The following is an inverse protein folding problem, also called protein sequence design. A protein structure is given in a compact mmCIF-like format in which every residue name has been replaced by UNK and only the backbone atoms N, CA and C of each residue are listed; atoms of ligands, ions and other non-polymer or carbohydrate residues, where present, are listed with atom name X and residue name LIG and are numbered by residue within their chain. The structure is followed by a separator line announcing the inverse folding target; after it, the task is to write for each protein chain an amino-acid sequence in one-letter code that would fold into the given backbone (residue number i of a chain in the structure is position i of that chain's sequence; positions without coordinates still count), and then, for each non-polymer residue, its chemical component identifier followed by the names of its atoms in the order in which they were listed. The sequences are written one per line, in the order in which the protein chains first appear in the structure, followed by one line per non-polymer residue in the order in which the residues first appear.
data_IF_507602923211
#
_entry.id   IF_507602923211
#
_cell.length_a   1.000
_cell.length_b   1.000
_cell.length_c   1.000
_cell.angle_alpha   90.00
_cell.angle_beta   90.00
_cell.angle_gamma   90.00
#
_symmetry.space_group_name_H-M   'P 1'
#
loop_
_entity.id
_entity.type
_entity.pdbx_description
1 polymer ?
#
# COMPACT_ATOMS: atom_id res chain seq x y z
N UNK A 1 16.21 6.71 5.06
CA UNK A 1 16.27 5.15 4.76
C UNK A 1 14.73 5.11 4.89
N UNK A 2 13.68 4.65 4.15
CA UNK A 2 12.01 4.51 3.93
C UNK A 2 11.88 2.74 4.83
N UNK A 3 11.33 2.53 5.86
CA UNK A 3 10.97 1.03 5.88
C UNK A 3 9.79 0.90 5.68
N UNK A 4 9.42 -0.38 4.92
CA UNK A 4 7.70 -0.76 4.25
C UNK A 4 7.72 -2.28 5.18
N UNK A 5 6.40 -1.84 6.02
CA UNK A 5 5.84 -3.13 6.82
C UNK A 5 4.69 -3.87 6.12
N UNK A 6 4.69 -5.32 5.96
CA UNK A 6 4.12 -6.27 5.46
C UNK A 6 4.16 -7.30 6.47
N UNK A 7 2.79 -7.20 6.98
CA UNK A 7 2.38 -8.33 8.05
C UNK A 7 1.49 -9.46 7.66
N UNK A 8 1.08 -9.47 6.78
CA UNK A 8 0.78 -10.58 6.08
C UNK A 8 1.08 -10.83 4.30
N UNK A 9 2.55 -10.94 3.95
CA UNK A 9 2.89 -11.12 2.74
C UNK A 9 2.47 -12.70 2.06
N UNK A 10 2.74 -12.71 1.01
CA UNK A 10 1.90 -13.94 -0.21
C UNK A 10 2.96 -14.40 -0.89
N UNK A 11 2.68 -15.37 -1.19
CA UNK A 11 3.24 -15.63 -2.50
C UNK A 11 2.55 -15.61 -3.89
N UNK A 12 2.60 -14.49 -4.39
CA UNK A 12 1.84 -13.78 -5.54
C UNK A 12 1.93 -15.13 -6.43
N UNK A 13 1.11 -15.78 -6.83
CA UNK A 13 0.97 -17.30 -7.94
C UNK A 13 0.22 -16.47 -9.05
N UNK A 14 0.54 -16.75 -10.25
CA UNK A 14 -0.19 -15.92 -11.55
C UNK A 14 -0.70 -17.23 -12.53
N UNK A 15 -1.45 -17.43 -12.68
CA UNK A 15 -2.20 -18.33 -13.96
C UNK A 15 -2.61 -17.41 -15.12
N UNK A 16 -1.89 -17.96 -16.26
CA UNK A 16 -2.57 -16.84 -17.27
C UNK A 16 -3.16 -18.11 -18.31
N UNK A 17 -4.03 -17.80 -18.54
CA UNK A 17 -5.04 -18.73 -19.43
C UNK A 17 -5.90 -18.24 -20.34
N UNK A 18 -6.37 -18.70 -21.37
CA UNK A 18 -7.43 -18.07 -22.78
C UNK A 18 -8.56 -18.09 -22.21
N UNK A 19 -9.05 -19.37 -21.22
CA UNK A 19 -10.35 -19.28 -20.75
C UNK A 19 -10.02 -20.38 -19.60
N UNK A 20 -10.70 -20.29 -18.42
CA UNK A 20 -10.91 -21.14 -17.46
C UNK A 20 -12.07 -21.98 -17.27
N UNK A 21 -11.64 -23.16 -17.59
CA UNK A 21 -12.63 -24.19 -17.82
C UNK A 21 -13.04 -25.17 -16.19
N UNK A 22 -14.77 -24.64 -15.87
CA UNK A 22 -15.07 -24.85 -14.66
C UNK A 22 -15.29 -26.21 -14.93
N UNK A 23 -14.74 -27.23 -13.52
CA UNK A 23 -15.64 -28.71 -13.53
C UNK A 23 -14.31 -29.36 -14.67
N UNK A 24 -13.33 -28.91 -14.68
CA UNK A 24 -12.04 -29.54 -15.84
C UNK A 24 -10.62 -29.20 -15.15
N UNK A 25 -9.95 -30.05 -16.45
CA UNK A 25 -8.08 -29.70 -15.70
C UNK A 25 -7.90 -28.62 -16.59
N UNK A 26 -7.35 -27.86 -15.86
CA UNK A 26 -6.72 -26.66 -16.39
C UNK A 26 -5.19 -26.72 -16.70
N UNK A 27 -4.13 -26.42 -17.13
CA UNK A 27 -2.90 -26.84 -17.24
C UNK A 27 -1.95 -25.78 -17.10
N UNK A 28 -1.56 -25.38 -16.32
CA UNK A 28 -0.92 -23.59 -16.03
C UNK A 28 0.32 -23.61 -16.19
N UNK A 29 1.33 -22.95 -16.39
CA UNK A 29 2.84 -22.76 -15.65
C UNK A 29 2.79 -21.14 -14.55
N UNK A 30 3.15 -21.38 -13.66
CA UNK A 30 2.48 -20.40 -12.14
C UNK A 30 4.12 -19.73 -12.87
N UNK A 31 3.55 -18.24 -12.97
CA UNK A 31 4.40 -17.04 -11.99
C UNK A 31 4.26 -16.64 -10.73
N UNK A 32 5.59 -16.58 -10.04
CA UNK A 32 5.46 -16.77 -8.55
C UNK A 32 6.24 -15.16 -8.75
N UNK A 33 5.96 -14.61 -7.41
CA UNK A 33 6.66 -13.28 -7.11
C UNK A 33 6.22 -12.99 -5.10
N UNK A 34 7.49 -12.25 -5.07
CA UNK A 34 6.99 -11.85 -3.75
C UNK A 34 6.21 -11.20 -3.50
N UNK A 35 4.98 -11.35 -2.81
CA UNK A 35 3.76 -10.69 -2.92
C UNK A 35 3.37 -10.21 -1.64
N UNK A 36 2.43 -9.10 -1.48
CA UNK A 36 1.64 -8.52 -0.66
C UNK A 36 2.49 -6.71 -0.95
N UNK A 37 1.37 -5.81 -0.33
CA UNK A 37 0.93 -4.36 -0.58
C UNK A 37 2.32 -3.88 0.01
N UNK A 38 2.85 -4.20 1.39
CA UNK A 38 4.03 -3.18 1.37
C UNK A 38 5.46 -3.83 0.72
N UNK A 39 5.58 -5.02 -0.18
CA UNK A 39 6.85 -5.53 -0.69
C UNK A 39 6.35 -4.61 -2.20
N UNK A 40 4.93 -5.05 -2.57
CA UNK A 40 5.03 -3.50 -4.07
C UNK A 40 5.05 -2.00 -3.81
N UNK A 41 5.03 -1.86 -2.88
CA UNK A 41 5.60 0.00 -2.02
C UNK A 41 7.24 -0.44 -2.14
N UNK A 42 7.96 -1.57 -1.52
CA UNK A 42 9.41 -1.64 -1.48
C UNK A 42 10.03 -1.68 -2.68
N UNK A 43 9.32 -2.42 -3.79
CA UNK A 43 9.70 -2.63 -5.27
C UNK A 43 9.98 -1.43 -5.88
N UNK A 44 8.29 -0.12 -5.91
CA UNK A 44 8.57 0.78 -6.29
C UNK A 44 9.20 1.98 -5.77
N UNK A 45 9.38 1.82 -4.53
CA UNK A 45 10.67 2.76 -3.76
C UNK A 45 12.30 2.12 -4.40
N UNK A 46 12.65 1.23 -4.84
CA UNK A 46 13.85 0.78 -5.23
C UNK A 46 14.13 1.18 -6.55
N UNK A 47 12.83 1.16 -7.76
CA UNK A 47 12.84 1.95 -8.65
C UNK A 47 12.86 3.06 -8.86
N UNK A 48 12.72 4.26 -7.86
CA UNK A 48 12.69 4.96 -7.57
C UNK A 48 14.29 5.94 -6.75
N UNK A 49 15.00 5.03 -6.51
CA UNK A 49 16.26 5.13 -6.06
C UNK A 49 16.45 5.16 -4.69
N UNK A 50 14.85 4.78 -3.54
CA UNK A 50 15.37 5.24 -2.34
C UNK A 50 16.41 4.20 -1.72
N UNK A 51 16.46 4.38 -0.27
CA UNK A 51 17.22 3.41 0.36
C UNK A 51 16.32 2.59 1.22
N UNK A 52 15.35 1.39 0.81
CA UNK A 52 14.83 1.21 1.11
C UNK A 52 14.63 -0.22 2.17
N UNK A 53 14.51 -0.60 2.92
CA UNK A 53 14.35 -2.07 3.85
C UNK A 53 13.11 -2.35 3.93
N UNK A 54 12.43 -3.51 3.34
CA UNK A 54 11.26 -3.97 3.82
C UNK A 54 11.18 -5.16 4.92
N UNK A 55 10.16 -4.89 6.15
CA UNK A 55 10.00 -5.85 7.52
C UNK A 55 8.41 -6.40 7.20
N UNK A 56 8.37 -7.39 8.33
CA UNK A 56 7.25 -7.82 8.18
C UNK A 56 7.29 -9.18 9.01
N UNK A 57 6.93 -10.60 8.90
CA UNK A 57 6.96 -11.56 8.90
C UNK A 57 6.67 -12.74 7.98
N UNK A 58 7.62 -13.40 8.43
CA UNK A 58 7.81 -14.79 7.19
C UNK A 58 7.88 -16.15 7.81
N UNK A 59 7.36 -17.32 7.64
CA UNK A 59 7.37 -18.42 8.11
C UNK A 59 7.37 -19.57 7.25
N UNK A 60 7.81 -20.78 7.50
CA UNK A 60 8.07 -22.18 7.02
C UNK A 60 8.55 -22.21 5.51
N UNK A 61 8.32 -22.81 4.88
CA UNK A 61 9.03 -23.29 3.11
C UNK A 61 8.72 -22.10 2.69
N UNK A 62 7.30 -21.75 2.28
CA UNK A 62 6.85 -20.15 1.49
C UNK A 62 7.15 -19.15 2.15
N UNK A 63 8.01 -19.03 3.44
CA UNK A 63 8.44 -17.67 4.43
C UNK A 63 10.27 -17.83 3.05
N UNK A 64 10.87 -18.62 3.27
CA UNK A 64 11.96 -18.84 3.01
C UNK A 64 11.86 -18.90 1.28
N UNK A 65 10.83 -19.11 0.89
CA UNK A 65 11.18 -19.28 -0.60
C UNK A 65 10.57 -17.42 -0.89
N UNK A 66 10.01 -17.25 -0.25
CA UNK A 66 9.26 -15.64 -0.13
C UNK A 66 10.98 -14.28 -0.54
N UNK A 67 11.83 -15.12 1.17
CA UNK A 67 13.37 -14.29 1.34
C UNK A 67 13.88 -14.56 -0.24
N UNK A 68 13.67 -15.64 -0.86
CA UNK A 68 14.78 -16.11 -2.12
C UNK A 68 14.04 -15.13 -3.32
N UNK A 69 13.01 -15.21 -3.35
CA UNK A 69 12.32 -14.21 -4.35
C UNK A 69 12.50 -12.36 -4.20
N UNK A 70 12.35 -12.24 -2.98
CA UNK A 70 13.20 -10.79 -2.61
C UNK A 70 14.48 -10.62 -3.02
N UNK A 71 15.55 -11.55 -2.86
CA UNK A 71 16.77 -11.36 -2.93
C UNK A 71 16.83 -11.70 -4.55
N UNK A 72 16.48 -12.37 -5.13
CA UNK A 72 16.37 -12.10 -6.80
C UNK A 72 16.05 -10.79 -7.01
N UNK A 73 14.96 -10.29 -6.61
CA UNK A 73 14.39 -8.64 -7.09
C UNK A 73 15.29 -7.61 -6.31
N UNK A 74 16.76 -7.66 -5.73
CA UNK A 74 17.30 -6.76 -5.07
C UNK A 74 16.70 -6.12 -3.92
N UNK A 75 15.54 -6.95 -3.31
CA UNK A 75 14.61 -6.47 -2.28
C UNK A 75 15.50 -6.34 -0.47
N UNK A 76 16.32 -5.30 0.01
CA UNK A 76 16.76 -5.26 1.08
C UNK A 76 15.41 -5.64 2.25
N UNK A 77 15.72 -6.98 2.50
CA UNK A 77 14.58 -7.65 3.93
C UNK A 77 15.33 -7.90 5.09
N UNK A 78 14.48 -7.29 6.17
CA UNK A 78 14.58 -7.50 7.18
C UNK A 78 13.77 -8.25 8.52
N UNK A 79 12.92 -9.17 7.94
CA UNK A 79 11.79 -10.19 8.44
C UNK A 79 12.16 -11.15 9.58
N UNK A 80 10.93 -10.81 10.63
CA UNK A 80 11.18 -11.85 11.39
C UNK A 80 10.14 -13.12 11.01
N UNK A 81 10.92 -14.48 11.81
CA UNK A 81 10.26 -15.39 11.89
C UNK A 81 9.56 -15.81 12.31
N UNK A 82 8.13 -16.64 11.85
CA UNK A 82 7.14 -16.81 12.15
C UNK A 82 6.91 -18.78 12.06
N UNK A 83 6.38 -19.43 13.10
CA UNK A 83 6.06 -20.79 12.53
C UNK A 83 4.97 -21.19 11.93
N UNK A 84 4.27 -20.31 11.54
CA UNK A 84 2.93 -20.33 10.70
C UNK A 84 3.68 -20.10 9.15
N UNK A 85 3.05 -21.41 8.09
CA UNK A 85 3.48 -20.93 6.93
C UNK A 85 3.09 -19.79 6.12
N UNK A 86 3.51 -18.99 5.22
CA UNK A 86 3.14 -17.97 4.72
C UNK A 86 2.73 -18.42 3.50
N UNK A 87 1.26 -17.25 3.56
CA UNK A 87 0.27 -17.67 2.59
C UNK A 87 0.70 -17.96 0.88
N UNK A 88 -0.29 -18.14 -0.06
CA UNK A 88 -0.38 -18.26 -1.36
C UNK A 88 -1.77 -17.06 -1.58
N UNK A 89 -1.31 -16.38 -2.76
CA UNK A 89 -2.74 -15.74 -2.97
C UNK A 89 -2.29 -16.26 -4.49
N UNK A 90 -3.42 -16.56 -5.33
CA UNK A 90 -3.79 -17.22 -6.70
C UNK A 90 -4.50 -15.90 -7.53
N UNK A 91 -3.44 -15.68 -9.04
CA UNK A 91 -4.36 -14.85 -9.29
C UNK A 91 -4.34 -15.37 -10.76
N UNK A 92 -5.86 -15.85 -10.97
CA UNK A 92 -6.38 -16.46 -12.61
C UNK A 92 -6.78 -15.31 -13.96
N UNK A 93 -5.60 -15.10 -14.62
CA UNK A 93 -6.29 -14.25 -15.51
C UNK A 93 -6.41 -15.01 -17.25
N UNK A 94 -7.81 -14.32 -17.09
CA UNK A 94 -8.82 -15.74 -18.22
C UNK A 94 -9.65 -14.95 -18.80
N UNK A 95 -10.04 -15.16 -20.53
CA UNK A 95 -10.51 -14.35 -20.96
C UNK A 95 -11.27 -12.72 -20.70
N UNK A 96 -9.97 -11.99 -20.57
CA UNK A 96 -10.20 -10.38 -20.21
C UNK A 96 -10.29 -10.14 -18.33
N UNK A 97 -10.35 -11.46 -17.74
CA UNK A 97 -11.05 -11.50 -16.03
C UNK A 97 -10.10 -11.46 -15.51
N UNK A 98 -10.11 -11.32 -14.43
CA UNK A 98 -9.34 -11.56 -12.69
C UNK A 98 -10.00 -12.41 -11.72
N UNK A 99 -9.59 -13.67 -11.62
CA UNK A 99 -9.89 -14.29 -10.69
C UNK A 99 -8.83 -14.49 -9.59
N UNK A 100 -9.49 -14.37 -8.18
CA UNK A 100 -8.46 -14.34 -7.28
C UNK A 100 -8.54 -15.40 -6.30
N UNK A 101 -7.84 -16.13 -5.26
CA UNK A 101 -8.14 -16.63 -4.46
C UNK A 101 -7.18 -16.22 -3.44
N UNK A 102 -7.55 -16.14 -2.30
CA UNK A 102 -6.84 -15.15 -1.61
C UNK A 102 -7.03 -16.10 0.10
N UNK A 103 -5.75 -16.90 0.50
CA UNK A 103 -5.82 -17.19 1.47
C UNK A 103 -5.37 -16.72 2.83
N UNK A 104 -6.05 -16.67 3.80
CA UNK A 104 -6.11 -15.91 5.26
C UNK A 104 -5.18 -16.17 5.73
N UNK A 105 -4.44 -16.60 5.19
CA UNK A 105 -2.70 -16.74 6.16
C UNK A 105 -2.56 -17.17 7.66
N UNK A 106 -0.94 -17.39 7.59
CA UNK A 106 -1.29 -17.71 9.37
C UNK A 106 -1.65 -16.64 10.41
N UNK A 107 -1.50 -17.87 11.62
CA UNK A 107 -2.15 -17.25 12.71
C UNK A 107 -0.80 -16.92 13.68
N UNK A 108 -0.37 -15.70 14.04
CA UNK A 108 0.28 -15.05 14.78
C UNK A 108 0.23 -15.18 16.16
N UNK A 109 1.58 -16.26 16.88
CA UNK A 109 1.66 -16.48 18.38
C UNK A 109 1.70 -14.98 19.08
N UNK A 110 1.52 -14.65 20.54
CA UNK A 110 1.66 -13.47 21.10
C UNK A 110 3.33 -13.02 21.15
N UNK A 111 4.23 -14.51 21.31
CA UNK A 111 5.79 -14.27 21.44
C UNK A 111 6.03 -13.52 20.18
N UNK A 112 5.61 -13.82 18.86
CA UNK A 112 6.13 -14.00 17.98
C UNK A 112 5.38 -12.30 17.59
N UNK A 113 4.56 -11.78 17.89
CA UNK A 113 4.33 -10.74 17.76
C UNK A 113 4.59 -10.17 18.64
N UNK A 114 5.28 -10.37 19.96
CA UNK A 114 6.23 -9.67 20.43
C UNK A 114 7.86 -9.46 20.21
N UNK A 115 8.40 -10.49 19.26
CA UNK A 115 9.20 -10.38 18.35
C UNK A 115 9.65 -9.49 17.19
N UNK A 116 8.37 -9.62 16.64
CA UNK A 116 8.35 -8.33 15.56
C UNK A 116 8.09 -6.78 15.97
N UNK A 117 7.36 -6.82 17.24
CA UNK A 117 7.52 -5.61 17.58
C UNK A 117 8.79 -5.16 17.93
N UNK A 118 9.31 -5.85 18.65
CA UNK A 118 11.00 -5.04 18.96
C UNK A 118 11.91 -5.25 18.01
N UNK A 119 11.84 -5.90 16.87
CA UNK A 119 12.49 -5.37 15.29
C UNK A 119 12.18 -4.23 14.50
N UNK A 120 10.68 -3.97 14.96
CA UNK A 120 9.88 -3.10 14.42
C UNK A 120 10.58 -1.78 14.99
N UNK A 121 10.76 -1.68 16.45
CA UNK A 121 11.33 -0.60 17.12
C UNK A 121 12.93 -0.38 16.64
N UNK A 122 13.64 -1.10 16.35
CA UNK A 122 15.36 -1.22 16.24
C UNK A 122 14.64 -0.21 14.59
N UNK A 123 13.80 -0.92 13.84
CA UNK A 123 14.10 -0.41 12.42
C UNK A 123 13.58 0.93 12.19
N UNK A 124 12.53 1.35 12.60
CA UNK A 124 11.85 2.72 12.72
C UNK A 124 12.42 3.26 13.30
N UNK A 125 13.32 3.15 14.37
CA UNK A 125 14.53 4.19 14.91
C UNK A 125 15.36 4.46 14.07
N UNK A 126 15.54 3.65 13.18
CA UNK A 126 16.26 4.31 11.44
C UNK A 126 15.79 5.06 10.35
N UNK A 127 14.37 5.03 10.22
CA UNK A 127 14.22 5.32 8.99
C UNK A 127 13.47 6.63 9.51
N UNK A 128 13.81 7.11 8.58
CA UNK A 128 12.93 8.64 8.18
C UNK A 128 11.41 8.81 8.06
N UNK A 129 10.88 7.55 6.92
CA UNK A 129 9.22 7.06 6.59
C UNK A 129 8.83 6.08 7.13
N UNK A 130 8.23 5.41 7.68
CA UNK A 130 7.65 4.24 7.43
C UNK A 130 6.28 4.20 7.13
N UNK A 131 6.09 3.23 5.77
CA UNK A 131 4.80 2.89 5.44
C UNK A 131 4.50 1.72 5.70
N UNK A 132 2.83 1.25 6.52
CA UNK A 132 2.50 0.16 6.86
C UNK A 132 1.17 -0.03 5.59
N UNK A 133 1.29 -0.67 5.39
CA UNK A 133 0.22 -1.73 4.24
C UNK A 133 -0.26 -2.69 4.44
N UNK A 134 -1.62 -3.03 3.54
CA UNK A 134 -2.71 -4.27 3.93
C UNK A 134 -2.48 -5.00 5.26
N UNK A 135 -3.58 -5.92 5.49
CA UNK A 135 -4.21 -6.08 5.85
C UNK A 135 -3.58 -6.87 7.38
N UNK A 136 -3.69 -7.27 8.52
CA UNK A 136 -2.95 -7.67 9.79
C UNK A 136 -3.13 -9.07 9.51
N UNK A 137 -2.47 -10.32 9.88
CA UNK A 137 -3.09 -11.72 10.00
C UNK A 137 -3.70 -12.02 11.24
N UNK A 138 -3.85 -13.55 11.27
CA UNK A 138 -5.15 -13.82 11.79
C UNK A 138 -4.10 -13.58 13.37
N UNK A 139 -4.47 -13.76 14.59
CA UNK A 139 -4.20 -13.49 15.89
C UNK A 139 -3.57 -12.11 16.23
N UNK A 140 -3.59 -11.26 15.50
CA UNK A 140 -3.42 -10.05 15.63
C UNK A 140 -4.52 -8.97 15.87
N UNK A 141 -4.76 -8.23 16.64
CA UNK A 141 -5.53 -7.39 17.25
C UNK A 141 -5.46 -5.72 16.45
N UNK A 142 -6.79 -5.48 15.96
CA UNK A 142 -7.09 -4.37 14.74
C UNK A 142 -6.32 -3.36 15.37
N UNK A 143 -6.04 -3.07 16.47
CA UNK A 143 -5.19 -2.10 16.75
C UNK A 143 -3.71 -1.90 16.92
N UNK A 144 -3.20 -3.03 16.24
CA UNK A 144 -1.89 -3.28 16.64
C UNK A 144 -1.31 -2.18 15.98
N UNK A 145 -1.77 -1.78 14.40
CA UNK A 145 -1.48 -0.62 13.54
C UNK A 145 -1.56 0.34 14.09
N UNK A 146 -2.29 1.02 14.89
CA UNK A 146 -1.83 2.07 15.85
C UNK A 146 -1.28 1.84 16.76
N UNK A 147 -0.78 1.19 17.39
CA UNK A 147 0.18 0.83 18.09
C UNK A 147 1.44 1.04 17.44
N UNK A 148 1.88 0.47 16.51
CA UNK A 148 3.26 0.23 15.45
C UNK A 148 3.26 1.82 14.98
N UNK A 149 2.51 2.81 14.41
CA UNK A 149 2.23 3.88 14.08
C UNK A 149 2.97 4.69 15.36
N UNK A 150 2.56 4.85 16.50
CA UNK A 150 2.79 5.05 17.51
C UNK A 150 4.60 5.33 18.06
N UNK A 151 4.88 3.64 17.54
CA UNK A 151 6.05 3.48 17.98
C UNK A 151 6.80 4.41 17.02
N UNK A 152 6.52 4.72 15.71
CA UNK A 152 7.28 4.75 14.74
C UNK A 152 7.47 6.81 14.86
N UNK A 153 6.34 7.30 15.21
CA UNK A 153 6.50 8.93 15.06
C UNK A 153 6.54 9.65 16.49
N UNK A 154 6.66 8.42 17.39
CA UNK A 154 7.60 8.75 18.61
C UNK A 154 9.34 8.69 18.21
N UNK A 155 9.55 8.14 17.67
CA UNK A 155 10.80 7.91 17.09
C UNK A 155 11.08 8.64 15.83
N UNK A 156 10.22 9.50 15.75
CA UNK A 156 10.51 10.88 15.08
C UNK A 156 10.50 9.99 12.98
N UNK A 157 9.98 8.97 12.99
CA UNK A 157 9.62 8.78 11.86
C UNK A 157 8.31 8.90 11.23
N UNK A 158 7.94 9.25 9.90
CA UNK A 158 6.22 10.02 9.47
C UNK A 158 6.16 8.97 9.08
N UNK A 159 4.82 8.27 9.51
CA UNK A 159 4.23 7.03 8.98
C UNK A 159 2.85 7.13 7.61
N UNK A 160 3.20 6.50 6.90
CA UNK A 160 2.25 6.51 5.64
C UNK A 160 1.27 5.20 6.14
N UNK A 161 -0.18 5.13 6.33
CA UNK A 161 -0.67 4.06 6.82
C UNK A 161 -1.80 4.04 4.97
N UNK A 162 -1.38 2.53 4.35
CA UNK A 162 -2.48 2.28 3.48
C UNK A 162 -2.70 0.78 4.15
N UNK A 163 -4.08 1.21 4.53
CA UNK A 163 -4.77 -0.61 5.44
C UNK A 163 -6.45 -0.18 5.28
N UNK A 164 -7.26 -0.71 5.41
CA UNK A 164 -8.66 -1.25 5.55
C UNK A 164 -9.44 -1.35 7.02
N UNK A 165 -10.69 -1.65 7.04
CA UNK A 165 -11.60 -1.77 7.91
C UNK A 165 -10.99 -1.57 8.97
N UNK A 166 -11.62 -2.99 10.12
CA UNK A 166 -11.01 -2.69 11.33
C UNK A 166 -9.91 -1.92 11.82
N UNK A 167 -8.74 -2.12 10.58
CA UNK A 167 -6.89 -1.23 11.22
C UNK A 167 -7.25 -0.52 10.78
N UNK A 168 -7.96 0.07 10.10
CA UNK A 168 -8.36 1.64 9.54
C UNK A 168 -9.01 2.19 10.65
N UNK A 169 -9.95 1.83 10.96
CA UNK A 169 -10.87 2.41 12.30
C UNK A 169 -10.36 2.93 13.28
N UNK A 170 -9.91 1.66 13.95
CA UNK A 170 -8.63 2.02 14.94
C UNK A 170 -7.40 2.93 14.93
N UNK A 171 -7.01 2.96 13.78
CA UNK A 171 -5.92 4.23 13.98
C UNK A 171 -6.32 5.38 13.43
N UNK A 172 -7.52 5.63 13.21
CA UNK A 172 -8.16 6.49 13.24
C UNK A 172 -8.35 7.15 14.34
N UNK A 173 -8.88 6.19 15.26
CA UNK A 173 -9.23 6.53 16.88
C UNK A 173 -8.37 6.74 17.58
N UNK A 174 -6.95 6.52 17.28
CA UNK A 174 -5.61 6.68 17.90
C UNK A 174 -5.36 8.11 18.38
N UNK A 175 -5.12 8.24 19.68
CA UNK A 175 -4.21 9.53 19.67
C UNK A 175 -3.30 9.94 18.78
N UNK A 176 -1.97 8.71 19.09
CA UNK A 176 -0.94 8.97 17.74
C UNK A 176 -1.92 9.12 17.01
N UNK A 177 -1.84 9.78 15.62
CA UNK A 177 -1.96 9.74 14.41
C UNK A 177 -0.74 9.26 13.36
N UNK A 178 -1.05 8.15 12.42
CA UNK A 178 0.16 8.81 11.37
C UNK A 178 0.02 9.82 10.53
N UNK A 179 0.86 10.32 9.94
CA UNK A 179 1.23 11.78 8.73
C UNK A 179 0.47 11.20 7.62
N UNK A 180 0.32 10.43 7.04
CA UNK A 180 -0.73 9.97 5.89
C UNK A 180 -1.72 8.66 6.24
N UNK A 181 -2.67 8.82 5.77
CA UNK A 181 -3.56 7.95 5.31
C UNK A 181 -4.38 8.12 3.95
N UNK A 182 -4.13 6.86 2.63
CA UNK A 182 -4.28 6.98 2.26
C UNK A 182 -5.68 6.11 1.67
N UNK A 183 -6.94 6.30 1.77
CA UNK A 183 -8.53 5.15 1.86
C UNK A 183 -8.71 5.67 0.11
N UNK A 184 -9.54 5.02 -0.26
CA UNK A 184 -10.23 4.74 -1.23
C UNK A 184 -11.62 5.09 -1.12
N UNK A 185 -12.31 5.54 -2.27
CA UNK A 185 -13.55 6.22 -2.18
C UNK A 185 -14.46 5.01 -1.80
N UNK A 186 -14.22 3.65 -2.00
CA UNK A 186 -15.09 2.62 -1.35
C UNK A 186 -15.10 2.22 0.11
N UNK A 187 -13.97 2.33 0.53
CA UNK A 187 -13.15 2.87 2.11
C UNK A 187 -13.78 4.00 2.66
N UNK A 188 -13.91 5.20 2.27
CA UNK A 188 -14.32 6.17 2.90
C UNK A 188 -15.95 6.40 2.60
N UNK A 189 -16.68 5.70 1.85
CA UNK A 189 -17.99 5.48 1.80
C UNK A 189 -18.31 4.18 3.03
N UNK A 190 -17.75 3.59 3.14
CA UNK A 190 -18.11 2.42 4.33
C UNK A 190 -17.72 2.81 5.31
N UNK A 191 -16.81 3.65 5.91
CA UNK A 191 -16.19 4.60 7.52
C UNK A 191 -17.61 5.53 7.32
N UNK A 192 -17.73 6.44 6.57
CA UNK A 192 -18.78 7.16 6.99
C UNK A 192 -20.06 7.16 7.12
N UNK A 193 -20.61 5.94 6.31
CA UNK A 193 -21.73 5.76 5.83
C UNK A 193 -22.61 6.46 4.97
N UNK A 194 -21.69 6.69 3.71
CA UNK A 194 -22.09 7.93 2.97
C UNK A 194 -22.36 6.97 1.43
N UNK A 195 -22.19 7.72 -0.14
CA UNK A 195 -22.65 7.15 -1.07
C UNK A 195 -21.46 8.02 -2.14
N UNK A 196 -20.45 8.74 -1.50
CA UNK A 196 -20.15 9.58 -2.38
C UNK A 196 -19.26 8.79 -3.92
N UNK A 197 -19.62 10.19 -4.85
CA UNK A 197 -18.72 9.62 -6.26
C UNK A 197 -17.57 10.85 -6.40
N UNK A 198 -16.85 10.65 -7.68
CA UNK A 198 -15.83 11.24 -8.00
C UNK A 198 -15.92 12.52 -8.27
N UNK A 199 -17.34 13.07 -8.14
CA UNK A 199 -18.04 14.32 -8.88
C UNK A 199 -18.60 15.07 -7.16
N UNK A 200 -18.33 14.63 -6.00
CA UNK A 200 -19.00 15.00 -5.15
C UNK A 200 -17.58 15.19 -3.82
N UNK A 201 -17.07 16.23 -4.31
CA UNK A 201 -15.10 16.61 -3.73
C UNK A 201 -15.93 17.44 -2.24
N UNK A 202 -16.39 18.14 -2.36
CA UNK A 202 -17.03 19.21 -1.73
C UNK A 202 -17.32 18.49 -0.65
N UNK A 203 -19.18 17.44 -0.44
CA UNK A 203 -19.92 17.37 0.17
C UNK A 203 -18.40 16.17 1.11
N UNK A 204 -17.81 15.17 0.12
CA UNK A 204 -16.46 14.86 0.68
C UNK A 204 -15.51 15.85 1.80
N UNK A 205 -15.04 16.16 0.78
CA UNK A 205 -14.20 17.27 1.96
C UNK A 205 -14.98 17.91 3.34
N UNK A 206 -16.34 18.09 3.14
CA UNK A 206 -17.09 18.67 4.43
C UNK A 206 -17.43 17.48 5.23
N UNK A 207 -17.64 16.36 5.24
CA UNK A 207 -17.73 15.31 5.36
C UNK A 207 -16.56 14.43 6.37
N UNK A 208 -14.78 14.63 6.01
CA UNK A 208 -14.33 14.91 6.31
C UNK A 208 -13.39 15.98 7.58
N UNK A 209 -13.80 16.70 7.32
CA UNK A 209 -13.51 17.83 8.05
C UNK A 209 -14.22 17.80 9.38
N UNK A 210 -15.29 17.45 9.27
CA UNK A 210 -16.50 17.45 10.30
C UNK A 210 -16.27 16.01 11.37
N UNK A 211 -15.95 14.89 10.89
CA UNK A 211 -15.49 13.97 11.63
C UNK A 211 -13.93 13.88 12.31
N UNK A 212 -14.35 14.02 13.33
CA UNK A 212 -13.05 13.75 14.46
C UNK A 212 -11.70 12.47 14.08
N UNK A 213 -12.18 11.88 13.70
CA UNK A 213 -11.48 10.71 13.33
C UNK A 213 -10.14 10.81 12.96
N UNK A 214 -10.55 12.20 11.52
CA UNK A 214 -9.59 12.61 10.67
C UNK A 214 -9.06 13.99 11.31
N UNK A 215 -9.50 14.35 12.02
CA UNK A 215 -8.26 15.20 12.70
C UNK A 215 -6.75 14.92 13.51
N UNK A 216 -6.06 16.07 12.96
CA UNK A 216 -4.31 15.96 13.58
C UNK A 216 -3.81 15.46 12.55
N UNK A 217 -4.77 14.29 11.36
CA UNK A 217 -3.72 13.62 10.82
C UNK A 217 -3.20 14.48 9.86
N UNK A 218 -2.01 14.97 9.66
CA UNK A 218 -1.50 15.84 8.46
C UNK A 218 -2.09 15.82 7.06
N UNK A 219 -1.87 14.09 6.36
CA UNK A 219 -2.13 14.09 5.03
C UNK A 219 -3.64 13.08 5.15
N UNK A 220 -4.63 13.57 4.45
CA UNK A 220 -5.77 12.52 4.37
C UNK A 220 -5.98 12.63 3.04
N UNK A 221 -5.98 11.58 2.19
CA UNK A 221 -5.69 11.34 0.93
C UNK A 221 -6.70 10.83 0.22
N UNK A 222 -7.79 10.75 -0.61
CA UNK A 222 -8.95 9.87 -1.21
C UNK A 222 -8.21 9.69 -2.39
N UNK A 223 -7.92 8.55 -2.93
CA UNK A 223 -7.92 7.56 -4.13
C UNK A 223 -9.56 7.65 -5.09
N UNK A 224 -9.35 8.33 -5.97
CA UNK A 224 -10.51 8.01 -7.42
C UNK A 224 -10.10 7.17 -8.51
N UNK A 225 -9.22 6.41 -8.16
CA UNK A 225 -8.57 4.97 -9.84
C UNK A 225 -8.11 6.16 -10.71
N UNK A 226 -8.98 6.01 -12.19
CA UNK A 226 -8.67 7.02 -13.03
C UNK A 226 -8.42 8.49 -13.07
N UNK A 227 -9.81 8.62 -11.92
CA UNK A 227 -9.74 10.39 -11.91
C UNK A 227 -9.03 10.81 -10.74
N UNK A 228 -8.03 10.31 -10.69
CA UNK A 228 -6.97 10.81 -9.66
C UNK A 228 -7.07 10.41 -8.29
N UNK A 229 -7.23 12.21 -7.22
CA UNK A 229 -6.92 11.93 -6.05
C UNK A 229 -7.25 12.92 -5.71
N UNK A 230 -8.08 13.43 -4.48
CA UNK A 230 -8.08 14.40 -3.75
C UNK A 230 -7.32 14.43 -2.80
N UNK A 231 -6.30 15.16 -1.69
CA UNK A 231 -5.75 15.47 -0.86
C UNK A 231 -6.33 16.50 0.37
N UNK A 232 -6.15 16.13 1.38
CA UNK A 232 -6.27 17.36 2.46
C UNK A 232 -4.74 17.00 3.13
N UNK A 233 -4.39 18.66 3.17
CA UNK A 233 -3.28 19.09 4.15
C UNK A 233 -3.22 20.06 4.81
N UNK A 234 -2.78 19.77 6.31
CA UNK A 234 -3.12 21.18 7.40
C UNK A 234 -4.27 22.16 7.06
N UNK A 235 -5.12 21.46 6.89
CA UNK A 235 -6.54 22.42 6.53
C UNK A 235 -6.34 22.89 5.38
N UNK A 236 -5.33 22.90 4.04
CA UNK A 236 -6.05 23.01 2.34
C UNK A 236 -6.62 21.60 2.08
N UNK A 237 -7.00 22.04 0.89
CA UNK A 237 -7.55 21.17 -0.14
C UNK A 237 -7.15 21.26 -0.97
N UNK A 238 -6.71 19.92 -1.76
CA UNK A 238 -6.48 19.57 -3.29
C UNK A 238 -7.12 18.90 -4.11
N UNK A 239 -7.29 19.11 -5.15
CA UNK A 239 -7.73 18.00 -6.12
C UNK A 239 -6.47 17.41 -7.49
N UNK A 240 -5.82 16.43 -7.30
CA UNK A 240 -5.20 15.97 -8.61
C UNK A 240 -6.06 15.23 -9.64
N UNK A 241 -5.59 15.99 -10.63
CA UNK A 241 -6.23 15.19 -11.62
C UNK A 241 -5.29 14.72 -12.79
N UNK A 242 -5.50 13.41 -12.90
CA UNK A 242 -4.40 12.25 -13.90
C UNK A 242 -4.66 12.64 -14.89
N UNK A 243 -3.62 12.56 -16.10
CA UNK A 243 -4.05 12.35 -17.55
C UNK A 243 -4.71 10.92 -18.06
N UNK A 244 -5.24 10.43 -19.14
CA UNK A 244 -5.88 9.59 -19.14
C UNK A 244 -4.08 8.51 -20.05
N UNK A 245 -4.26 7.43 -19.82
CA UNK A 245 -3.06 6.17 -20.57
C UNK A 245 -4.20 5.38 -20.55
N UNK A 246 -2.83 4.18 -21.74
CA UNK A 246 -3.66 3.10 -21.73
C UNK A 246 -3.30 1.97 -20.04
N UNK A 247 -4.09 1.77 -19.79
CA UNK A 247 -3.73 0.90 -18.65
C UNK A 247 -4.17 -0.53 -19.06
N UNK A 248 -3.22 -1.10 -18.31
CA UNK A 248 -2.72 -3.08 -18.71
C UNK A 248 -3.45 -3.24 -17.36
N UNK A 249 -2.89 -2.65 -16.16
CA UNK A 249 -3.25 -3.78 -14.63
C UNK A 249 -3.02 -2.63 -13.71
N UNK A 250 -4.17 -2.63 -13.40
CA UNK A 250 -4.61 -1.50 -11.92
C UNK A 250 -4.10 -2.17 -10.75
N UNK A 251 -3.72 -3.50 -10.51
CA UNK A 251 -3.29 -3.88 -9.52
C UNK A 251 -2.21 -3.37 -9.19
N UNK A 252 -1.61 -2.80 -7.48
CA UNK A 252 -0.60 -2.24 -6.82
C UNK A 252 -0.55 -1.07 -7.43
N UNK A 253 -1.23 -0.46 -7.87
CA UNK A 253 -1.31 1.27 -8.51
C UNK A 253 -1.33 2.35 -7.28
N UNK A 254 -2.66 1.61 -6.51
CA UNK A 254 -2.33 2.14 -5.01
C UNK A 254 -1.12 2.17 -3.82
N UNK A 255 -0.44 1.07 -4.16
CA UNK A 255 0.50 0.52 -3.70
C UNK A 255 1.84 1.60 -4.24
N UNK A 256 1.58 1.67 -5.02
CA UNK A 256 2.52 2.77 -6.15
C UNK A 256 2.57 4.26 -5.72
N UNK A 257 1.33 4.32 -5.49
CA UNK A 257 0.63 5.86 -5.04
C UNK A 257 1.65 5.93 -4.17
N UNK A 258 1.67 5.04 -2.74
CA UNK A 258 1.60 5.03 -1.27
C UNK A 258 3.39 5.12 -1.37
N UNK A 259 4.23 4.60 -2.45
CA UNK A 259 5.79 4.40 -2.46
C UNK A 259 5.98 5.74 -3.19
N UNK A 260 5.19 6.67 -3.96
CA UNK A 260 5.31 7.81 -4.50
C UNK A 260 5.11 9.22 -3.13
N UNK A 261 4.42 8.72 -3.00
CA UNK A 261 3.91 9.70 -1.37
C UNK A 261 5.09 9.56 -0.22
N UNK A 262 5.54 8.60 -0.22
CA UNK A 262 7.12 8.15 0.74
C UNK A 262 8.34 8.69 -0.17
N UNK A 263 8.27 8.46 -0.89
CA UNK A 263 9.32 8.90 -1.43
C UNK A 263 9.45 10.87 -1.78
N UNK A 264 8.33 11.45 -2.04
CA UNK A 264 8.77 12.74 -2.23
C UNK A 264 8.33 13.35 -0.72
N UNK A 265 7.64 12.92 0.18
CA UNK A 265 7.56 13.40 1.35
C UNK A 265 9.14 13.14 2.37
N UNK A 266 9.83 11.72 2.14
CA UNK A 266 10.84 11.72 2.58
C UNK A 266 12.15 12.80 2.08
N UNK A 267 12.05 13.39 1.17
CA UNK A 267 12.66 14.56 0.37
C UNK A 267 11.78 15.83 0.60
N UNK A 268 10.98 16.10 1.57
CA UNK A 268 10.56 17.20 1.75
C UNK A 268 10.14 18.22 0.84
N UNK A 269 9.42 17.50 0.02
CA UNK A 269 8.94 17.99 -1.63
C UNK A 269 7.46 19.34 -0.69
N UNK A 270 7.18 20.18 -1.80
CA UNK A 270 5.59 20.54 -1.46
C UNK A 270 4.98 19.92 -1.73
N UNK A 271 3.43 20.46 -1.60
CA UNK A 271 1.83 19.71 -1.51
C UNK A 271 1.80 19.37 -2.72
N UNK A 272 1.74 20.14 -3.84
CA UNK A 272 1.92 19.60 -5.24
C UNK A 272 2.74 18.57 -5.66
N UNK A 273 4.05 18.57 -5.89
CA UNK A 273 4.95 17.71 -6.08
C UNK A 273 4.90 16.48 -5.34
N UNK A 274 4.17 16.33 -3.90
CA UNK A 274 3.79 15.14 -3.43
C UNK A 274 2.94 14.47 -4.04
N UNK A 275 2.17 15.61 -4.30
CA UNK A 275 0.48 14.62 -4.98
C UNK A 275 1.07 14.40 -6.39
N UNK A 276 1.81 15.23 -7.55
CA UNK A 276 1.95 15.15 -8.49
C UNK A 276 2.84 13.67 -8.35
N UNK A 277 3.71 13.46 -7.84
CA UNK A 277 4.75 12.60 -7.73
C UNK A 277 3.60 10.82 -7.10
N UNK A 278 3.10 11.07 -6.22
CA UNK A 278 2.23 9.81 -5.85
C UNK A 278 1.35 9.44 -7.00
N UNK A 279 0.21 10.49 -7.61
CA UNK A 279 -0.57 9.95 -8.86
C UNK A 279 0.63 9.68 -9.87
N UNK A 280 1.75 10.15 -10.15
CA UNK A 280 2.44 9.90 -11.21
C UNK A 280 3.05 7.87 -11.22
N UNK A 281 3.17 7.91 -9.94
CA UNK A 281 3.58 6.01 -9.82
C UNK A 281 2.11 5.56 -9.72
N UNK A 282 1.59 5.91 -9.24
CA UNK A 282 0.29 4.85 -9.41
C UNK A 282 -0.15 4.80 -10.68
N UNK A 283 -0.20 5.41 -11.95
CA UNK A 283 -0.31 5.75 -12.90
C UNK A 283 0.49 5.41 -14.45
N UNK A 284 1.94 5.19 -13.53
CA UNK A 284 2.94 4.31 -14.19
C UNK A 284 2.62 3.33 -14.00
N UNK A 285 2.53 2.85 -12.75
CA UNK A 285 2.16 1.39 -13.06
C UNK A 285 1.12 1.06 -13.23
N UNK A 286 -0.10 1.61 -13.40
CA UNK A 286 -1.13 0.79 -14.26
C UNK A 286 -1.09 0.72 -15.63
N UNK A 287 -0.08 1.28 -16.23
CA UNK A 287 0.53 1.22 -17.96
C UNK A 287 1.27 -0.01 -17.68
N UNK A 288 1.74 -0.89 -17.08
CA UNK A 288 2.64 -2.25 -16.86
C UNK A 288 1.63 -3.29 -16.91
N UNK A 289 1.89 -4.65 -16.93
CA UNK A 289 1.14 -5.43 -17.03
C UNK A 289 1.94 -6.42 -15.31
N UNK A 290 3.17 -5.94 -15.10
CA UNK A 290 3.76 -6.37 -13.95
C UNK A 290 2.77 -5.36 -12.78
N UNK A 291 3.08 -5.77 -11.86
CA UNK A 291 2.56 -5.14 -10.68
C UNK A 291 3.50 -4.84 -9.43
N UNK A 292 3.79 -3.38 -9.28
CA UNK A 292 5.07 -2.76 -8.62
C UNK A 292 5.94 -2.64 -9.50
N UNK A 293 5.13 -2.17 -10.47
CA UNK A 293 6.95 -1.83 -11.76
C UNK A 293 5.80 -0.38 -12.35
N UNK A 294 7.02 0.70 -12.36
CA UNK A 294 7.01 1.79 -13.20
C UNK A 294 7.39 1.67 -14.41
N UNK A 295 6.63 2.08 -15.75
CA UNK A 295 7.25 2.52 -16.96
C UNK A 295 7.71 4.02 -16.52
N UNK A 296 9.14 3.16 -16.63
CA UNK A 296 9.93 4.97 -15.99
C UNK A 296 10.49 5.83 -17.67
N UNK A 297 10.19 5.44 -18.39
CA UNK A 297 10.40 6.05 -20.09
C UNK A 297 8.79 6.75 -19.97
N UNK A 298 8.15 6.73 -19.59
CA UNK A 298 6.57 7.51 -19.65
C UNK A 298 7.18 9.00 -18.07
N UNK A 299 7.67 8.82 -17.33
CA UNK A 299 7.78 9.44 -16.42
C UNK A 299 7.41 11.13 -16.21
N UNK A 300 8.26 11.96 -16.99
CA UNK A 300 8.21 12.98 -17.44
C UNK A 300 6.69 12.89 -17.90
N UNK A 301 6.12 12.52 -19.20
CA UNK A 301 4.83 12.81 -19.75
C UNK A 301 3.68 12.52 -18.66
N UNK A 302 4.24 11.73 -17.86
CA UNK A 302 2.42 11.14 -17.02
C UNK A 302 2.37 12.39 -15.93
N UNK A 303 3.98 12.98 -15.11
CA UNK A 303 4.36 13.92 -14.21
C UNK A 303 3.76 15.08 -14.71
N UNK A 304 3.85 15.85 -16.58
CA UNK A 304 3.44 17.03 -16.44
C UNK A 304 2.10 16.72 -16.92
N UNK A 305 1.40 15.63 -17.10
CA UNK A 305 -0.16 15.39 -17.33
C UNK A 305 -0.85 15.51 -15.84
N UNK A 306 -0.20 15.35 -14.78
CA UNK A 306 -0.99 15.71 -13.69
C UNK A 306 -1.10 17.19 -13.27
N UNK A 307 -2.58 17.73 -12.77
CA UNK A 307 -2.81 19.02 -12.25
C UNK A 307 -3.58 18.81 -11.51
N UNK A 308 -2.59 19.46 -10.52
CA UNK A 308 -3.01 19.89 -9.06
C UNK A 308 -3.69 21.41 -8.49
N UNK A 309 -4.81 21.38 -8.14
CA UNK A 309 -5.29 22.50 -8.14
C UNK A 309 -6.01 22.69 -6.33
N UNK A 310 -5.65 23.60 -5.99
CA UNK A 310 -6.28 23.74 -4.69
C UNK A 310 -7.72 24.35 -4.30
N UNK A 311 -8.88 23.95 -3.81
CA UNK A 311 -9.75 23.78 -3.62
C UNK A 311 -10.18 25.05 -2.76
#
# INVERSE_FOLDING_TARGET
MILTVTMNPSVDTRYQLDELIIDDVNRVTPEKTAGGKGLNVARVLGQLGDDVVATGLLGGHMGAYMAELMDANGIKNDFVPIKGETRICLNILHAGNQTELLESGPTIAPEELDAFTAKFTELAGKADVVTISGSLPRGVEADYYAKITGIAENAGAKVLLDTSGASLEAALKSEIKPELVKPNLTEINGLLGTSFTTDDVDELRAALASDARFSDIPWVVVSMGAAGSVGFHNGRAFRAKTPDIPAVNATGSGDSTIAGFAHAIAAGADDETVLRTANTCGKLNAMDPMTGHLVMDRWDEVYNGVVVTEL
#
